data_IF_330463143045
#
_entry.id   IF_330463143045
#
_cell.length_a   1.000
_cell.length_b   1.000
_cell.length_c   1.000
_cell.angle_alpha   90.00
_cell.angle_beta   90.00
_cell.angle_gamma   90.00
#
_symmetry.space_group_name_H-M   'P 1'
#
loop_
_entity.id
_entity.type
_entity.pdbx_description
1 polymer ?
#
# COMPACT_ATOMS: atom_id res chain seq x y z
N UNK A 1 -11.81 5.76 -0.85
CA UNK A 1 -12.66 4.87 -0.09
C UNK A 1 -11.44 3.80 1.02
N UNK A 2 -11.43 4.03 2.20
CA UNK A 2 -10.32 3.45 2.92
C UNK A 2 -9.68 2.06 2.50
N UNK A 3 -11.32 1.25 2.30
CA UNK A 3 -11.04 -0.03 2.39
C UNK A 3 -12.36 -0.27 1.45
N UNK A 4 -12.33 -1.04 0.20
CA UNK A 4 -13.41 -1.14 -0.81
C UNK A 4 -14.07 -2.34 -0.30
N UNK A 5 -14.78 -2.11 0.94
CA UNK A 5 -15.85 -3.78 0.71
C UNK A 5 -16.27 -4.43 0.17
N UNK A 6 -16.33 -3.91 -1.51
CA UNK A 6 -17.67 -4.57 -2.06
C UNK A 6 -16.01 -5.82 -3.08
N UNK A 7 -14.99 -5.06 -3.23
CA UNK A 7 -14.01 -6.00 -3.79
C UNK A 7 -13.60 -6.61 -2.75
N UNK A 8 -13.02 -6.77 -1.26
CA UNK A 8 -13.03 -7.60 -0.37
C UNK A 8 -14.35 -8.82 -0.59
N UNK A 9 -15.38 -8.20 -0.28
CA UNK A 9 -16.83 -9.67 -0.72
C UNK A 9 -16.58 -10.01 -2.04
N UNK A 10 -16.23 -9.59 -3.01
CA UNK A 10 -16.06 -10.28 -4.28
C UNK A 10 -14.79 -11.31 -4.09
N UNK A 11 -14.13 -10.88 -3.62
CA UNK A 11 -12.59 -11.98 -3.14
C UNK A 11 -13.20 -12.98 -2.42
N UNK A 12 -13.35 -12.57 -1.56
CA UNK A 12 -14.20 -13.70 -0.45
C UNK A 12 -14.96 -14.39 -1.16
N UNK A 13 -15.89 -14.10 -2.03
CA UNK A 13 -17.10 -14.82 -3.39
C UNK A 13 -16.10 -16.15 -4.03
N UNK A 14 -15.02 -15.37 -4.51
CA UNK A 14 -13.96 -16.12 -4.93
C UNK A 14 -13.18 -17.15 -4.63
N UNK A 15 -12.11 -16.70 -3.55
CA UNK A 15 -11.48 -17.31 -3.46
C UNK A 15 -11.96 -18.37 -1.96
N UNK A 16 -12.52 -17.69 -0.81
CA UNK A 16 -13.02 -18.64 0.26
C UNK A 16 -13.00 -17.08 1.03
N UNK A 17 -13.64 -16.87 2.10
CA UNK A 17 -12.76 -16.07 3.43
C UNK A 17 -11.70 -16.67 4.11
N UNK A 18 -11.33 -17.37 4.32
CA UNK A 18 -10.45 -17.93 4.58
C UNK A 18 -8.95 -18.10 4.19
N UNK A 19 -9.13 -17.67 2.43
CA UNK A 19 -8.29 -17.61 2.04
C UNK A 19 -7.85 -15.56 2.02
N UNK A 20 -8.73 -15.10 2.26
CA UNK A 20 -8.88 -13.73 2.28
C UNK A 20 -8.76 -13.24 3.76
N UNK A 21 -8.86 -14.02 4.47
CA UNK A 21 -7.75 -13.54 5.89
C UNK A 21 -6.79 -14.05 6.45
N UNK A 22 -6.10 -14.76 4.75
CA UNK A 22 -4.45 -14.82 5.13
C UNK A 22 -3.90 -14.10 4.31
N UNK A 23 -4.05 -13.82 3.02
CA UNK A 23 -4.00 -12.60 2.47
C UNK A 23 -4.02 -11.39 3.13
N UNK A 24 -4.87 -10.82 3.83
CA UNK A 24 -4.80 -9.86 4.89
C UNK A 24 -3.84 -9.84 5.95
N UNK A 25 -4.02 -11.05 6.64
CA UNK A 25 -2.90 -11.18 8.09
C UNK A 25 -1.42 -11.25 6.58
N UNK A 26 -0.72 -12.12 5.26
CA UNK A 26 0.13 -11.82 4.53
C UNK A 26 0.54 -10.43 4.29
N UNK A 27 -0.70 -9.54 3.98
CA UNK A 27 -0.26 -7.73 4.04
C UNK A 27 0.32 -7.02 4.84
N UNK A 28 -0.72 -7.45 6.33
CA UNK A 28 -0.10 -6.97 7.98
C UNK A 28 1.14 -7.42 7.93
N UNK A 29 1.99 -8.26 8.05
CA UNK A 29 3.29 -8.87 8.24
C UNK A 29 4.06 -8.63 7.52
N UNK A 30 4.02 -8.16 5.85
CA UNK A 30 5.02 -7.75 5.04
C UNK A 30 4.83 -6.27 5.17
N UNK A 31 3.57 -5.53 4.71
CA UNK A 31 4.04 -4.25 3.99
C UNK A 31 4.24 -3.60 5.60
N UNK A 32 4.81 -3.42 6.60
CA UNK A 32 5.91 -2.52 7.51
C UNK A 32 6.91 -2.62 6.72
N UNK A 33 7.99 -3.92 6.69
CA UNK A 33 8.77 -4.04 5.84
C UNK A 33 9.12 -3.09 4.40
N UNK A 34 7.94 -3.10 3.51
CA UNK A 34 7.11 -2.70 2.53
C UNK A 34 7.73 -0.70 2.60
N UNK A 35 7.17 -0.41 3.75
CA UNK A 35 6.93 1.11 4.40
C UNK A 35 8.40 1.27 4.63
N UNK A 36 9.10 0.80 5.39
CA UNK A 36 10.00 0.93 5.83
C UNK A 36 11.05 1.46 4.96
N UNK A 37 11.11 0.49 3.95
CA UNK A 37 12.08 0.70 3.17
C UNK A 37 11.84 1.62 1.57
N UNK A 38 10.45 1.51 1.61
CA UNK A 38 10.36 3.01 0.42
C UNK A 38 10.44 4.63 1.55
N UNK A 39 10.30 4.49 2.73
CA UNK A 39 10.75 5.84 3.79
C UNK A 39 12.10 5.62 3.38
N UNK A 40 13.15 4.78 4.04
CA UNK A 40 14.50 5.01 3.49
C UNK A 40 15.05 5.56 2.56
N UNK A 41 14.06 4.90 1.39
CA UNK A 41 14.50 5.57 -0.41
C UNK A 41 14.22 6.88 -0.35
N UNK A 42 13.02 7.22 -0.03
CA UNK A 42 12.92 8.11 0.14
C UNK A 42 13.37 8.95 0.87
N UNK A 43 14.03 9.13 1.71
CA UNK A 43 15.26 10.09 2.99
C UNK A 43 16.17 10.22 1.54
N UNK A 44 16.92 8.79 0.99
CA UNK A 44 18.30 8.83 0.22
C UNK A 44 17.82 9.55 -0.76
N UNK A 45 16.45 9.89 -1.35
CA UNK A 45 15.75 10.71 -2.82
C UNK A 45 15.89 9.83 -3.75
N UNK A 46 16.19 7.97 -3.64
CA UNK A 46 16.51 7.14 -4.72
C UNK A 46 14.83 7.21 -5.34
N UNK A 47 14.89 7.43 -6.46
CA UNK A 47 13.49 7.62 -7.28
C UNK A 47 13.60 6.03 -8.08
N UNK A 48 14.47 5.16 -8.25
CA UNK A 48 14.51 4.23 -8.83
C UNK A 48 13.98 3.25 -7.57
N UNK A 49 14.41 3.38 -6.31
CA UNK A 49 13.75 2.42 -5.65
C UNK A 49 12.99 2.51 -4.67
N UNK A 50 12.11 3.66 -4.64
CA UNK A 50 10.89 4.50 -4.39
C UNK A 50 10.03 3.81 -5.36
N UNK A 51 10.17 3.92 -6.71
CA UNK A 51 9.06 3.33 -7.41
C UNK A 51 9.11 2.19 -7.44
N UNK A 52 10.04 0.84 -7.34
CA UNK A 52 10.10 -0.01 -7.06
C UNK A 52 9.12 -0.84 -5.55
N UNK A 53 9.66 -0.30 -4.43
CA UNK A 53 8.46 -0.32 -3.15
C UNK A 53 7.25 0.39 -3.12
N UNK A 54 7.22 1.25 -3.89
CA UNK A 54 6.04 1.85 -3.93
C UNK A 54 4.72 0.82 -5.05
N UNK A 55 5.19 0.37 -6.04
CA UNK A 55 4.74 -0.40 -7.14
C UNK A 55 4.33 -1.95 -6.15
N UNK A 56 5.24 -2.34 -5.36
CA UNK A 56 5.00 -3.71 -4.64
C UNK A 56 3.87 -3.28 -3.81
N UNK A 57 3.88 -1.92 -2.96
CA UNK A 57 2.79 -1.55 -2.39
C UNK A 57 1.28 -1.17 -2.23
N UNK A 58 1.61 -1.08 -3.89
CA UNK A 58 0.39 -0.90 -4.70
C UNK A 58 -0.13 -1.95 -5.32
N UNK A 59 0.39 -3.04 -5.30
CA UNK A 59 -0.26 -4.47 -5.82
C UNK A 59 -0.79 -5.29 -4.76
N UNK A 60 -0.35 -5.66 -3.39
CA UNK A 60 -0.81 -5.79 -2.50
C UNK A 60 -1.94 -5.10 -1.99
N UNK A 61 -2.22 -3.69 -1.89
CA UNK A 61 -2.89 -2.64 -1.59
C UNK A 61 -4.46 -3.17 -2.70
N UNK A 62 -4.16 -3.00 -3.90
CA UNK A 62 -4.94 -3.35 -5.22
C UNK A 62 -5.65 -4.56 -5.02
N UNK A 63 -5.28 -5.03 -4.51
CA UNK A 63 -5.78 -6.69 -4.61
C UNK A 63 -6.93 -7.03 -3.60
N UNK A 64 -6.61 -6.39 -2.41
CA UNK A 64 -7.17 -6.22 -1.11
C UNK A 64 -8.50 -5.12 -1.26
N UNK A 65 -8.20 -4.52 -1.92
CA UNK A 65 -9.09 -2.77 -2.36
C UNK A 65 -8.59 -2.43 -1.25
N UNK A 66 -7.65 -2.57 -0.16
CA UNK A 66 -7.39 -1.09 -0.04
C UNK A 66 -6.85 0.26 -1.00
N UNK A 67 -8.02 1.44 -1.25
CA UNK A 67 -8.06 1.81 -2.41
C UNK A 67 -7.25 2.88 -2.32
N UNK A 68 -6.96 3.80 -0.85
CA UNK A 68 -6.39 4.79 -0.44
C UNK A 68 -4.52 5.30 -0.01
N UNK A 69 -4.37 3.27 0.15
CA UNK A 69 -2.65 2.97 -0.28
C UNK A 69 -2.56 2.53 -1.44
N UNK A 70 -3.46 1.91 -1.99
CA UNK A 70 -3.50 1.77 -3.63
C UNK A 70 -3.19 3.38 -4.20
N UNK A 71 -3.65 4.07 -4.11
CA UNK A 71 -3.90 5.10 -4.74
C UNK A 71 -2.89 6.09 -4.62
N UNK A 72 -2.29 6.35 -3.37
CA UNK A 72 -1.33 6.80 -2.73
C UNK A 72 0.33 6.27 -3.34
N UNK A 73 0.36 5.15 -3.27
CA UNK A 73 1.51 4.22 -3.90
C UNK A 73 1.43 4.47 -5.17
N UNK A 74 0.52 4.21 -5.69
CA UNK A 74 0.59 4.72 -7.56
C UNK A 74 0.98 5.85 -7.90
N UNK A 75 0.58 7.21 -6.82
CA UNK A 75 1.18 8.35 -7.21
C UNK A 75 2.34 8.44 -6.90
N UNK A 76 3.21 8.24 -5.55
CA UNK A 76 4.95 7.99 -5.43
C UNK A 76 5.24 7.63 -6.45
N UNK A 77 4.94 6.11 -7.00
CA UNK A 77 5.44 5.56 -8.34
C UNK A 77 5.50 6.09 -9.65
N UNK A 78 4.53 7.31 -9.55
CA UNK A 78 4.48 7.97 -11.04
C UNK A 78 5.10 9.08 -11.01
N UNK A 79 5.69 9.74 -9.68
CA UNK A 79 6.30 10.89 -9.54
C UNK A 79 7.55 10.29 -9.68
N UNK A 80 7.78 9.32 -9.26
CA UNK A 80 8.88 8.85 -9.13
C UNK A 80 9.58 8.50 -10.28
N UNK A 81 8.77 8.32 -11.47
CA UNK A 81 8.75 8.06 -13.06
C UNK A 81 8.96 9.44 -14.05
N UNK A 82 8.24 9.91 -13.25
CA UNK A 82 8.63 11.44 -13.82
C UNK A 82 9.93 12.40 -13.19
N UNK A 83 10.70 11.77 -13.10
CA UNK A 83 12.19 12.49 -11.92
C UNK A 83 11.51 13.45 -11.02
N UNK A 84 10.62 13.53 -10.30
CA UNK A 84 9.81 14.14 -9.31
C UNK A 84 9.76 13.88 -7.95
N UNK A 85 11.32 13.48 -7.34
CA UNK A 85 11.49 12.58 -5.82
C UNK A 85 11.13 12.97 -5.09
N UNK A 86 11.33 14.53 -5.12
CA UNK A 86 10.91 15.38 -3.65
C UNK A 86 9.70 15.75 -3.61
N UNK A 87 8.67 15.70 -4.66
CA UNK A 87 7.45 15.86 -4.42
C UNK A 87 7.05 14.29 -4.07
N UNK A 88 7.39 12.88 -4.50
CA UNK A 88 7.68 11.96 -4.37
C UNK A 88 7.96 11.47 -2.98
N UNK A 89 8.70 11.83 -2.56
CA UNK A 89 9.23 11.85 -1.18
C UNK A 89 8.19 12.09 0.03
N UNK A 90 7.72 13.93 -0.09
CA UNK A 90 6.89 14.63 0.09
C UNK A 90 5.68 13.42 0.58
N UNK A 91 4.84 12.87 -0.63
CA UNK A 91 3.71 12.00 -0.15
C UNK A 91 4.22 10.68 0.56
N UNK A 92 5.47 9.93 0.44
CA UNK A 92 5.78 8.73 1.30
C UNK A 92 5.78 9.10 2.73
N UNK A 93 5.54 10.20 3.14
CA UNK A 93 5.33 10.81 4.71
C UNK A 93 3.98 10.12 4.89
N UNK A 94 3.15 10.07 4.12
CA UNK A 94 1.36 9.77 4.69
C UNK A 94 1.47 8.44 4.50
N UNK A 95 2.63 7.50 3.96
CA UNK A 95 2.14 6.20 3.62
C UNK A 95 2.11 5.20 4.88
N UNK A 96 2.57 5.26 5.66
CA UNK A 96 2.71 4.59 7.29
C UNK A 96 1.57 5.51 8.36
N UNK A 97 0.86 6.95 7.79
CA UNK A 97 -0.12 6.95 8.97
C UNK A 97 -1.28 6.52 8.17
N UNK A 98 -1.18 6.47 6.84
CA UNK A 98 -2.68 5.63 6.19
C UNK A 98 -2.53 4.18 6.31
N UNK A 99 -1.47 3.67 6.29
CA UNK A 99 -1.48 2.20 6.79
C UNK A 99 -2.03 1.58 7.73
N UNK A 100 -1.52 2.44 8.86
CA UNK A 100 -2.15 2.25 10.49
C UNK A 100 -3.61 2.42 10.57
N UNK A 101 -4.02 3.12 9.70
CA UNK A 101 -5.47 3.57 9.39
C UNK A 101 -6.26 1.99 8.90
N UNK A 102 -5.30 1.86 7.80
CA UNK A 102 -6.06 0.52 7.30
C UNK A 102 -5.87 -0.59 7.76
N UNK A 103 -4.99 -0.64 8.97
CA UNK A 103 -4.81 -1.73 9.51
C UNK A 103 -5.62 -1.90 10.72
N UNK A 104 -6.25 -0.41 11.41
CA UNK A 104 -7.14 -0.58 12.80
C UNK A 104 -8.43 -1.21 11.91
N UNK A 105 -8.57 -0.39 10.46
CA UNK A 105 -10.12 -0.57 9.79
C UNK A 105 -10.42 -2.19 9.84
N UNK A 106 -9.31 -2.39 8.90
CA UNK A 106 -9.48 -3.55 8.73
C UNK A 106 -9.48 -5.27 10.43
N UNK A 107 -8.76 -4.53 11.04
CA UNK A 107 -9.00 -5.25 12.69
C UNK A 107 -10.16 -5.45 13.28
N UNK A 108 -11.19 -4.19 12.68
CA UNK A 108 -12.48 -4.20 13.18
C UNK A 108 -13.34 -4.48 12.40
N UNK A 109 -13.26 -5.41 11.02
CA UNK A 109 -13.97 -6.29 10.24
C UNK A 109 -14.36 -7.69 10.80
#
# INVERSE_FOLDING_TARGET
MLVNSDTLKTLEETVGQETVQELVDLYVDTSPEVIAQLETFADEKNSQQMAFWSHRLKGSSGTLGFDDIHELSKNIEKLCLENKVDEAAALCTKVRPLYQQTEQAIKNL
#
